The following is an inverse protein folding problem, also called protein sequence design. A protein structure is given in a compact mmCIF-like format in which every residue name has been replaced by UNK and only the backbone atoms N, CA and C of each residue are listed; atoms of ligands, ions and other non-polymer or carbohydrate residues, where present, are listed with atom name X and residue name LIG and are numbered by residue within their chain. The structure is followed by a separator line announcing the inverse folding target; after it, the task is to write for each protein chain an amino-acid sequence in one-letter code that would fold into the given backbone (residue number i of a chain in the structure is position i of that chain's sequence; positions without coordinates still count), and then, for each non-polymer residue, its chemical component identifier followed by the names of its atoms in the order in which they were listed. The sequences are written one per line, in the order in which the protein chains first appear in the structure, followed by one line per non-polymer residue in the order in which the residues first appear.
data_IF_586384907395
#
_entry.id   IF_586384907395
#
_cell.length_a   1.000
_cell.length_b   1.000
_cell.length_c   1.000
_cell.angle_alpha   90.00
_cell.angle_beta   90.00
_cell.angle_gamma   90.00
#
_symmetry.space_group_name_H-M   'P 1'
#
loop_
_entity.id
_entity.type
_entity.pdbx_description
1 polymer ?
#
# COMPACT_ATOMS: atom_id res chain seq x y z
N UNK A 1 3.19 -13.51 -17.13
CA UNK A 1 1.36 -12.82 -16.82
C UNK A 1 0.93 -13.80 -15.66
N UNK A 2 0.91 -15.20 -15.97
CA UNK A 2 -0.30 -16.09 -15.32
C UNK A 2 0.20 -16.15 -13.35
N UNK A 3 1.27 -15.72 -12.84
CA UNK A 3 1.94 -15.96 -12.04
C UNK A 3 1.20 -14.37 -11.53
N UNK A 4 1.15 -13.64 -12.06
CA UNK A 4 0.42 -12.25 -11.86
C UNK A 4 -1.09 -11.82 -11.60
N UNK A 5 -1.69 -13.02 -12.43
CA UNK A 5 -2.93 -13.14 -12.47
C UNK A 5 -3.26 -13.92 -10.81
N UNK A 6 -2.58 -15.17 -10.71
CA UNK A 6 -2.84 -15.48 -9.04
C UNK A 6 -2.50 -14.81 -8.51
N UNK A 7 -2.04 -13.85 -8.46
CA UNK A 7 -1.67 -12.81 -7.26
C UNK A 7 -2.72 -12.02 -7.09
N UNK A 8 -3.60 -11.46 -8.27
CA UNK A 8 -4.33 -10.52 -8.44
C UNK A 8 -5.51 -11.38 -7.41
N UNK A 9 -6.07 -12.61 -8.15
CA UNK A 9 -7.08 -13.28 -7.91
C UNK A 9 -7.18 -13.71 -6.34
N UNK A 10 -6.00 -14.07 -5.55
CA UNK A 10 -5.41 -14.09 -4.10
C UNK A 10 -5.94 -12.88 -3.41
N UNK A 11 -5.51 -11.69 -3.69
CA UNK A 11 -5.62 -10.58 -3.31
C UNK A 11 -7.57 -10.01 -3.22
N UNK A 12 -7.85 -10.36 -4.02
CA UNK A 12 -9.42 -10.29 -4.23
C UNK A 12 -9.70 -11.35 -3.62
N UNK A 13 -9.59 -12.93 -3.57
CA UNK A 13 -9.92 -13.69 -2.66
C UNK A 13 -10.29 -13.48 -0.73
N UNK A 14 -9.26 -12.44 -0.39
CA UNK A 14 -8.64 -12.28 1.01
C UNK A 14 -9.93 -11.37 0.90
N UNK A 15 -9.63 -10.55 0.08
CA UNK A 15 -11.00 -8.81 0.14
C UNK A 15 -12.04 -9.80 0.62
N UNK A 16 -12.83 -10.45 -0.42
CA UNK A 16 -14.25 -11.14 -0.19
C UNK A 16 -14.42 -11.79 1.36
N UNK A 17 -13.04 -12.50 1.66
CA UNK A 17 -13.53 -13.22 3.18
C UNK A 17 -13.25 -12.93 4.15
N UNK A 18 -12.88 -11.65 3.89
CA UNK A 18 -12.58 -10.22 4.83
C UNK A 18 -14.00 -9.42 5.11
N UNK A 19 -14.56 -9.68 3.66
CA UNK A 19 -15.59 -8.82 3.70
C UNK A 19 -15.62 -7.34 4.06
N UNK A 20 -13.86 -7.00 3.03
CA UNK A 20 -13.55 -5.49 2.69
C UNK A 20 -14.17 -5.42 1.96
N UNK A 21 -14.58 -3.66 1.84
CA UNK A 21 -15.19 -2.92 0.57
C UNK A 21 -14.46 -3.03 -0.38
N UNK A 22 -12.62 -3.29 -0.62
CA UNK A 22 -11.79 -2.56 -1.33
C UNK A 22 -10.79 -3.56 -1.03
N UNK A 23 -10.29 -3.52 -2.49
CA UNK A 23 -8.58 -4.20 -2.58
C UNK A 23 -7.77 -3.57 -3.33
N UNK A 24 -6.43 -3.14 -3.13
CA UNK A 24 -5.48 -2.57 -3.84
C UNK A 24 -4.17 -3.35 -3.95
N UNK A 25 -3.73 -3.38 -5.26
CA UNK A 25 -2.10 -4.29 -5.47
C UNK A 25 -1.13 -3.48 -6.34
N UNK A 26 -0.25 -3.31 -5.51
CA UNK A 26 0.72 -2.64 -6.73
C UNK A 26 1.93 -3.26 -6.11
N UNK A 27 2.84 -3.41 -7.41
CA UNK A 27 4.17 -4.22 -7.49
C UNK A 27 5.02 -3.37 -8.08
N UNK A 28 6.09 -2.80 -7.33
CA UNK A 28 7.04 -2.46 -8.05
C UNK A 28 8.45 -3.76 -7.94
N UNK A 29 9.18 -3.81 -9.11
CA UNK A 29 10.39 -4.70 -9.36
C UNK A 29 11.60 -3.88 -10.19
N UNK A 30 12.50 -4.19 -10.17
CA UNK A 30 13.52 -2.88 -10.74
C UNK A 30 13.19 -1.45 -10.63
N UNK A 31 13.00 -0.71 -10.19
CA UNK A 31 12.31 0.44 -9.88
C UNK A 31 11.35 0.81 -11.38
N UNK A 32 10.54 -0.34 -11.82
CA UNK A 32 9.39 -0.31 -12.52
C UNK A 32 8.07 -0.87 -11.92
N UNK A 33 6.43 -0.28 -11.96
CA UNK A 33 5.64 -0.71 -12.04
C UNK A 33 5.64 -1.92 -12.57
N UNK A 34 5.43 -2.84 -12.62
CA UNK A 34 5.53 -4.27 -13.28
C UNK A 34 3.63 -4.52 -12.64
N UNK A 35 3.01 -3.81 -11.97
CA UNK A 35 1.84 -4.37 -11.84
C UNK A 35 0.75 -3.20 -10.97
N UNK A 36 -0.15 -2.57 -11.43
CA UNK A 36 -1.12 -1.88 -11.02
C UNK A 36 -2.63 -2.11 -10.72
N UNK A 37 -3.33 -2.85 -9.53
CA UNK A 37 -4.49 -3.35 -9.93
C UNK A 37 -5.04 -3.08 -8.71
N UNK A 38 -6.97 -2.01 -8.94
CA UNK A 38 -7.54 -1.64 -7.78
C UNK A 38 -9.07 -2.80 -8.27
N UNK A 39 -9.45 -3.29 -7.26
CA UNK A 39 -11.31 -3.81 -7.22
C UNK A 39 -11.73 -3.26 -6.03
N UNK A 40 -13.14 -2.98 -6.06
CA UNK A 40 -14.13 -2.64 -5.32
C UNK A 40 -14.33 -1.02 -4.97
N UNK A 41 -14.78 -0.39 -3.82
CA UNK A 41 -15.64 0.71 -3.45
C UNK A 41 -14.97 1.27 -2.40
N UNK A 42 -15.39 2.65 -1.85
CA UNK A 42 -14.75 3.48 -0.70
C UNK A 42 -15.68 2.90 0.20
N UNK A 43 -16.55 1.67 0.39
CA UNK A 43 -17.40 1.55 1.43
C UNK A 43 -18.30 0.40 0.82
N UNK A 44 -18.81 -0.05 1.81
CA UNK A 44 -19.76 -1.35 1.45
C UNK A 44 -21.32 -0.92 1.07
N UNK A 45 -21.31 0.37 1.07
CA UNK A 45 -22.66 0.80 0.41
C UNK A 45 -22.57 0.44 -1.36
N UNK A 46 -24.04 0.58 -1.59
CA UNK A 46 -24.35 0.17 -3.03
C UNK A 46 -23.95 1.33 -4.00
N UNK A 47 -24.20 2.51 -3.59
CA UNK A 47 -23.94 3.70 -3.96
C UNK A 47 -22.42 4.78 -3.80
N UNK A 48 -21.42 3.37 -3.01
CA UNK A 48 -19.70 4.21 -3.07
C UNK A 48 -19.16 3.75 -4.57
N UNK A 49 -18.49 5.13 -4.50
CA UNK A 49 -18.06 5.38 -5.95
C UNK A 49 -16.43 3.86 -5.78
N UNK A 50 -16.51 3.28 -6.78
CA UNK A 50 -15.60 2.41 -7.12
C UNK A 50 -13.67 3.32 -7.18
N UNK A 51 -12.93 2.83 -6.46
CA UNK A 51 -11.61 2.81 -6.32
C UNK A 51 -10.51 2.76 -7.67
N UNK A 52 -9.82 3.77 -7.66
CA UNK A 52 -8.69 4.42 -8.39
C UNK A 52 -7.56 4.72 -8.53
N UNK A 53 -6.12 4.65 -8.86
CA UNK A 53 -4.90 5.11 -8.55
C UNK A 53 -4.91 6.42 -7.88
N UNK A 54 -6.52 7.11 -7.70
CA UNK A 54 -6.06 8.71 -6.90
C UNK A 54 -6.90 8.22 -5.75
N UNK A 55 -7.32 7.11 -5.31
CA UNK A 55 -8.22 6.93 -4.18
C UNK A 55 -7.14 6.45 -3.48
N UNK A 56 -7.24 7.34 -1.67
CA UNK A 56 -6.19 7.99 -0.60
C UNK A 56 -7.18 6.62 0.16
N UNK A 57 -6.32 5.94 0.88
CA UNK A 57 -7.25 5.26 2.32
C UNK A 57 -5.90 5.68 3.64
N UNK A 58 -6.66 5.26 4.51
CA UNK A 58 -5.97 4.87 5.69
C UNK A 58 -5.16 4.07 5.92
N UNK A 59 -3.90 3.72 5.90
CA UNK A 59 -2.73 3.13 5.73
C UNK A 59 -2.08 2.70 7.14
N UNK A 60 -3.00 3.41 8.27
CA UNK A 60 -2.40 2.91 9.77
C UNK A 60 -1.43 3.04 10.14
N UNK A 61 -0.49 1.70 11.15
CA UNK A 61 0.26 1.34 11.42
C UNK A 61 1.85 1.42 10.06
N UNK A 62 1.09 1.39 8.87
CA UNK A 62 2.42 1.37 7.73
C UNK A 62 2.85 2.90 7.77
N UNK A 63 1.99 3.62 8.33
CA UNK A 63 2.68 4.95 8.48
C UNK A 63 3.54 5.05 9.33
N UNK A 64 4.42 4.33 9.81
CA UNK A 64 5.73 4.57 10.71
C UNK A 64 7.06 4.34 9.75
N UNK A 65 6.73 3.52 8.72
CA UNK A 65 7.81 3.07 7.83
C UNK A 65 8.07 4.69 7.25
N UNK A 66 7.18 5.82 6.95
CA UNK A 66 7.40 7.85 6.58
C UNK A 66 8.22 7.98 7.82
N UNK A 67 8.20 7.58 9.00
CA UNK A 67 9.08 7.99 10.40
C UNK A 67 10.59 7.42 9.95
N UNK A 68 10.43 6.14 10.28
CA UNK A 68 11.71 5.64 9.79
C UNK A 68 12.63 5.94 8.81
N UNK A 69 11.71 6.70 7.27
CA UNK A 69 12.52 6.60 6.19
C UNK A 69 13.47 8.20 6.48
N UNK A 70 12.10 9.36 6.76
CA UNK A 70 12.91 10.52 8.18
C UNK A 70 13.96 10.65 8.77
N UNK A 71 13.64 9.30 9.53
CA UNK A 71 15.10 9.35 10.58
C UNK A 71 16.02 8.94 9.81
N UNK A 72 16.27 7.83 8.42
CA UNK A 72 16.97 7.14 8.13
C UNK A 72 17.66 8.42 7.13
N UNK A 73 16.74 9.68 6.85
CA UNK A 73 17.54 10.39 5.92
C UNK A 73 18.09 11.77 6.45
N UNK A 74 17.92 12.00 7.88
CA UNK A 74 18.30 12.71 9.09
C UNK A 74 19.42 12.10 8.98
N UNK A 75 19.95 11.03 9.66
CA UNK A 75 20.81 10.55 9.90
C UNK A 75 22.19 10.28 8.48
N UNK A 76 21.56 10.03 7.57
CA UNK A 76 22.23 9.87 6.21
C UNK A 76 22.46 11.46 6.05
N UNK A 77 22.07 13.12 6.23
CA UNK A 77 22.65 13.83 6.03
C UNK A 77 23.42 14.57 7.13
N UNK A 78 23.63 13.82 8.38
CA UNK A 78 24.20 13.89 9.83
C UNK A 78 23.32 15.54 10.39
N UNK A 79 22.51 15.13 10.46
CA UNK A 79 21.41 16.28 10.95
C UNK A 79 21.54 15.55 12.23
N UNK A 80 21.11 13.89 12.44
CA UNK A 80 21.07 13.92 13.81
C UNK A 80 22.70 12.29 13.85
N UNK A 81 23.30 12.63 14.87
CA UNK A 81 24.95 11.78 14.69
C UNK A 81 24.72 10.15 15.20
N UNK A 82 23.52 9.91 15.69
CA UNK A 82 23.84 8.61 16.33
C UNK A 82 21.77 8.33 16.03
N UNK A 83 21.50 7.21 16.21
CA UNK A 83 20.43 6.67 16.60
C UNK A 83 19.78 6.13 18.09
N UNK A 84 21.30 6.08 19.10
CA UNK A 84 21.18 6.01 20.43
C UNK A 84 21.74 7.52 20.94
N UNK A 85 21.91 8.43 20.38
CA UNK A 85 21.81 9.85 21.17
C UNK A 85 20.50 9.95 22.32
N UNK A 86 20.69 10.40 23.01
CA UNK A 86 19.68 10.90 23.98
C UNK A 86 19.73 12.54 24.76
#
# INVERSE_FOLDING_TARGET
MEKIEKLIKWVEDIKDKNKSSASALYVLKDNEVILEHYNGKHSNSDDAASITSSSQFNVASARKSYLGLAVSYALYESKIKSLDDY
#
